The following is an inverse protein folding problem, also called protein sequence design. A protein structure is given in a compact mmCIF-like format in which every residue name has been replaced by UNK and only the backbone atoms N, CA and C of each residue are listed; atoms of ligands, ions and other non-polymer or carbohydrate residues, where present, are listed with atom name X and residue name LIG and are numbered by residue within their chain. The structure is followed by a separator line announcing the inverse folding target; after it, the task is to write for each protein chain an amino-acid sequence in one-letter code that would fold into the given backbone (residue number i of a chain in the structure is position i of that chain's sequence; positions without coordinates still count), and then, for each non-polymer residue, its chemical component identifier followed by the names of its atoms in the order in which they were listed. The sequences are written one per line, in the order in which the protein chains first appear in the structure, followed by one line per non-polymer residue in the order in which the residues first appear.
data_IF_500251349006
#
_entry.id   IF_500251349006
#
_cell.length_a   1.000
_cell.length_b   1.000
_cell.length_c   1.000
_cell.angle_alpha   90.00
_cell.angle_beta   90.00
_cell.angle_gamma   90.00
#
_symmetry.space_group_name_H-M   'P 1'
#
loop_
_entity.id
_entity.type
_entity.pdbx_description
1 polymer ?
#
# COMPACT_ATOMS: atom_id res chain seq x y z
N UNK A 1 -11.98 68.77 -25.26
CA UNK A 1 -12.57 68.65 -24.14
C UNK A 1 -12.61 67.37 -23.50
N UNK A 2 -11.99 67.54 -21.88
CA UNK A 2 -11.88 66.57 -21.09
C UNK A 2 -13.54 66.01 -20.38
N UNK A 3 -14.31 64.96 -20.60
CA UNK A 3 -15.03 64.36 -19.94
C UNK A 3 -15.04 62.66 -19.70
N UNK A 4 -13.70 62.04 -18.98
CA UNK A 4 -14.22 61.62 -17.60
C UNK A 4 -15.26 60.32 -17.27
N UNK A 5 -14.73 59.38 -16.99
CA UNK A 5 -15.25 58.11 -16.06
C UNK A 5 -16.26 57.99 -16.11
N UNK A 6 -16.31 56.47 -16.21
CA UNK A 6 -17.06 55.52 -14.72
C UNK A 6 -17.68 54.27 -15.92
N UNK A 7 -17.00 53.48 -16.47
CA UNK A 7 -17.87 52.16 -16.41
C UNK A 7 -16.54 50.60 -16.11
N UNK A 8 -15.76 51.02 -15.04
CA UNK A 8 -15.37 49.66 -14.88
C UNK A 8 -16.08 49.28 -13.59
N UNK A 9 -17.47 48.48 -13.72
CA UNK A 9 -18.40 47.85 -13.18
C UNK A 9 -19.12 47.02 -13.16
N UNK A 10 -18.73 46.11 -14.59
CA UNK A 10 -19.07 44.86 -14.52
C UNK A 10 -18.63 43.95 -15.60
N UNK A 11 -17.53 43.20 -14.99
CA UNK A 11 -16.55 42.36 -15.39
C UNK A 11 -16.03 41.72 -14.20
N UNK A 12 -16.74 41.27 -13.00
CA UNK A 12 -16.42 40.39 -12.23
C UNK A 12 -17.37 39.20 -12.41
N UNK A 13 -17.37 38.57 -13.84
CA UNK A 13 -18.04 37.68 -13.88
C UNK A 13 -16.64 36.32 -13.89
N UNK A 14 -17.27 35.52 -13.02
CA UNK A 14 -16.04 34.66 -12.32
C UNK A 14 -15.38 33.95 -13.04
N UNK A 15 -14.34 33.79 -13.44
CA UNK A 15 -12.95 32.56 -13.36
C UNK A 15 -13.23 31.84 -12.25
N UNK A 16 -14.38 30.95 -11.43
CA UNK A 16 -14.02 29.53 -10.79
C UNK A 16 -13.21 28.40 -11.63
N UNK A 17 -12.03 28.54 -11.18
CA UNK A 17 -11.26 27.42 -11.68
C UNK A 17 -11.61 26.26 -10.67
N UNK A 18 -12.89 25.73 -11.19
CA UNK A 18 -13.02 24.24 -10.67
C UNK A 18 -12.23 23.36 -11.01
N UNK A 19 -10.87 22.96 -10.40
CA UNK A 19 -10.30 21.63 -11.18
C UNK A 19 -11.00 20.93 -10.30
N UNK A 20 -12.08 20.28 -10.74
CA UNK A 20 -12.79 18.98 -10.77
C UNK A 20 -11.66 17.80 -11.15
N UNK A 21 -10.80 17.58 -10.27
CA UNK A 21 -10.39 16.08 -10.49
C UNK A 21 -11.32 15.46 -9.79
N UNK A 22 -11.87 14.68 -11.25
CA UNK A 22 -12.89 13.55 -10.85
C UNK A 22 -12.17 12.20 -10.67
N UNK A 23 -11.54 12.40 -8.87
CA UNK A 23 -10.83 11.04 -8.63
C UNK A 23 -11.85 10.20 -8.84
N UNK A 24 -12.08 8.79 -9.41
CA UNK A 24 -12.85 7.68 -9.17
C UNK A 24 -12.53 6.84 -8.26
N UNK A 25 -13.79 6.60 -7.42
CA UNK A 25 -13.84 5.87 -6.50
C UNK A 25 -12.53 3.99 -6.11
N UNK A 26 -12.11 3.93 -7.77
CA UNK A 26 -11.51 2.56 -8.19
C UNK A 26 -10.10 3.03 -7.78
N UNK A 27 -9.89 4.54 -8.11
CA UNK A 27 -8.23 4.80 -7.94
C UNK A 27 -7.97 4.88 -6.70
N UNK A 28 -8.77 5.81 -5.79
CA UNK A 28 -8.70 5.22 -4.31
C UNK A 28 -8.67 4.66 -3.39
N UNK A 29 -9.84 3.71 -3.83
CA UNK A 29 -9.41 1.85 -3.47
C UNK A 29 -8.20 1.49 -3.53
N UNK A 30 -7.56 1.47 -5.09
CA UNK A 30 -6.18 0.72 -5.34
C UNK A 30 -5.29 1.43 -4.43
N UNK A 31 -4.93 2.52 -4.62
CA UNK A 31 -3.92 3.71 -3.49
C UNK A 31 -3.74 3.10 -2.62
N UNK A 32 -5.30 2.92 -1.79
CA UNK A 32 -4.94 2.36 -0.44
C UNK A 32 -4.68 0.85 -0.09
N UNK A 33 -5.25 0.61 -1.06
CA UNK A 33 -4.43 -1.43 -0.94
C UNK A 33 -3.55 -1.10 -1.48
N UNK A 34 -2.69 -0.39 -2.72
CA UNK A 34 -1.22 -0.52 -2.47
C UNK A 34 -0.23 -0.12 -1.46
N UNK A 35 -0.66 0.99 -0.11
CA UNK A 35 -0.35 1.54 0.49
C UNK A 35 -0.30 -0.12 1.54
N UNK A 36 -1.43 -0.24 1.73
CA UNK A 36 -1.77 -1.31 2.72
C UNK A 36 -0.28 -2.52 2.81
N UNK A 37 -0.24 -3.20 1.45
CA UNK A 37 0.38 -4.11 1.21
C UNK A 37 2.38 -3.68 1.09
N UNK A 38 2.41 -2.29 1.39
CA UNK A 38 3.40 -1.54 1.54
C UNK A 38 4.17 -1.57 2.81
N UNK A 39 3.05 -0.93 3.51
CA UNK A 39 3.14 -1.22 5.33
C UNK A 39 3.56 -2.34 5.58
N UNK A 40 2.45 -3.35 5.22
CA UNK A 40 2.65 -5.11 5.57
C UNK A 40 4.16 -5.22 5.57
N UNK A 41 4.93 -5.13 4.14
CA UNK A 41 6.04 -5.27 3.78
C UNK A 41 6.96 -4.81 4.54
N UNK A 42 6.81 -3.87 4.74
CA UNK A 42 7.97 -2.66 5.79
C UNK A 42 7.65 -3.58 7.35
N UNK A 43 6.53 -3.47 8.16
CA UNK A 43 6.61 -4.38 8.99
C UNK A 43 7.27 -5.18 9.24
N UNK A 44 7.17 -6.27 8.20
CA UNK A 44 7.85 -7.82 8.46
C UNK A 44 9.25 -7.68 7.82
N UNK A 45 9.58 -6.73 7.41
CA UNK A 45 11.10 -6.51 7.05
C UNK A 45 11.65 -5.68 8.33
N UNK A 46 10.62 -5.10 8.89
CA UNK A 46 11.40 -4.55 10.11
C UNK A 46 11.53 -5.62 11.12
N UNK A 47 10.70 -6.36 11.20
CA UNK A 47 10.90 -7.94 12.16
C UNK A 47 11.79 -8.26 11.88
N UNK A 48 12.73 -8.20 10.42
CA UNK A 48 13.32 -9.21 10.09
C UNK A 48 14.67 -9.02 10.09
N UNK A 49 14.80 -7.51 10.79
CA UNK A 49 16.22 -6.83 10.41
C UNK A 49 17.24 -7.69 11.15
N UNK A 50 16.64 -8.28 12.63
CA UNK A 50 18.09 -9.24 13.09
C UNK A 50 18.31 -10.71 12.35
N UNK A 51 17.58 -11.20 11.31
CA UNK A 51 17.92 -12.14 10.60
C UNK A 51 18.87 -12.19 9.82
N UNK A 52 19.28 -11.02 9.56
CA UNK A 52 20.55 -10.71 8.39
C UNK A 52 20.33 -9.64 7.17
N UNK A 53 20.84 -9.19 6.36
CA UNK A 53 20.77 -8.29 5.16
C UNK A 53 19.53 -8.51 4.25
N UNK A 54 18.19 -7.93 4.83
CA UNK A 54 17.07 -8.16 3.39
C UNK A 54 17.73 -7.58 2.00
N UNK A 55 17.53 -9.02 1.43
CA UNK A 55 17.81 -8.95 -0.14
C UNK A 55 16.91 -9.19 -1.03
N UNK A 56 16.00 -9.81 -0.22
CA UNK A 56 14.90 -9.50 -0.94
C UNK A 56 13.62 -9.64 -0.83
N UNK A 57 12.41 -8.88 -0.65
CA UNK A 57 10.98 -9.24 -0.43
C UNK A 57 9.49 -9.25 -1.62
N UNK A 58 8.55 -9.95 -1.14
CA UNK A 58 7.77 -9.90 -2.05
C UNK A 58 6.10 -9.76 -1.21
N UNK A 59 5.44 -9.71 -2.01
CA UNK A 59 3.59 -9.65 -1.46
C UNK A 59 2.70 -9.93 -2.75
N UNK A 60 1.76 -10.61 -2.61
CA UNK A 60 1.01 -11.21 -3.85
C UNK A 60 -0.39 -10.03 -3.38
N UNK A 61 -0.13 -8.91 -4.30
CA UNK A 61 -1.36 -8.36 -4.20
C UNK A 61 -2.62 -8.60 -4.14
N UNK A 62 -2.91 -9.88 -5.16
CA UNK A 62 -4.17 -10.84 -4.90
C UNK A 62 -4.95 -11.19 -3.68
N UNK A 63 -5.27 -11.19 -3.37
CA UNK A 63 -5.62 -11.55 -1.67
C UNK A 63 -6.46 -13.32 -2.02
N UNK A 64 -5.85 -14.28 -1.73
CA UNK A 64 -6.62 -15.70 -1.74
C UNK A 64 -7.34 -16.26 -0.45
N UNK A 65 -8.28 -17.06 -0.57
CA UNK A 65 -8.66 -17.51 0.89
C UNK A 65 -8.29 -18.96 1.28
N UNK A 66 -7.69 -18.44 2.20
CA UNK A 66 -7.13 -19.34 3.25
C UNK A 66 -7.68 -20.30 4.23
N UNK A 67 -7.73 -21.12 4.94
CA UNK A 67 -8.73 -21.89 5.66
C UNK A 67 -7.21 -22.76 6.85
N UNK A 68 -7.83 -22.07 8.02
CA UNK A 68 -7.00 -22.89 8.85
C UNK A 68 -7.63 -23.42 10.07
N UNK A 69 -7.86 -24.25 10.86
CA UNK A 69 -8.84 -24.27 12.01
C UNK A 69 -10.20 -23.94 12.42
N UNK A 70 -10.59 -24.47 11.18
CA UNK A 70 -11.86 -24.22 10.69
C UNK A 70 -12.49 -23.06 10.41
N UNK A 71 -11.46 -21.73 10.12
CA UNK A 71 -12.05 -20.78 9.77
C UNK A 71 -11.26 -20.11 8.51
N UNK A 72 -12.00 -19.33 7.99
CA UNK A 72 -11.41 -19.23 6.24
C UNK A 72 -11.05 -17.46 6.26
N UNK A 73 -9.50 -17.14 6.13
CA UNK A 73 -9.34 -15.81 5.84
C UNK A 73 -8.84 -15.47 4.57
N UNK A 74 -9.28 -14.07 3.75
CA UNK A 74 -8.70 -13.42 3.04
C UNK A 74 -7.20 -13.43 3.28
N UNK A 75 -6.59 -13.43 2.76
CA UNK A 75 -5.10 -13.48 3.10
C UNK A 75 -4.10 -12.83 1.78
N UNK A 76 -3.49 -11.78 2.10
CA UNK A 76 -2.42 -11.94 1.49
C UNK A 76 -0.98 -12.25 1.48
N UNK A 77 -0.13 -13.31 0.78
CA UNK A 77 0.86 -14.10 1.39
C UNK A 77 1.89 -13.29 0.60
N UNK A 78 3.62 -13.68 1.53
CA UNK A 78 4.74 -13.12 0.50
C UNK A 78 5.67 -13.38 1.02
N UNK A 79 6.66 -12.61 0.86
CA UNK A 79 8.09 -13.58 1.39
C UNK A 79 9.17 -12.45 1.43
N UNK A 80 10.21 -12.81 2.33
CA UNK A 80 11.33 -12.07 2.83
C UNK A 80 12.81 -12.84 2.50
N UNK A 81 13.44 -12.73 2.08
CA UNK A 81 14.94 -13.38 2.00
C UNK A 81 15.83 -12.58 2.77
N UNK A 82 16.66 -12.77 3.24
CA UNK A 82 17.97 -12.25 4.19
C UNK A 82 19.18 -13.08 3.68
N UNK A 83 20.38 -12.40 3.98
CA UNK A 83 21.46 -13.30 3.44
C UNK A 83 22.32 -13.18 4.97
N UNK A 84 22.74 -14.16 5.45
CA UNK A 84 23.90 -14.20 6.22
C UNK A 84 25.70 -14.66 6.25
N UNK A 85 26.48 -14.59 6.76
CA UNK A 85 27.39 -15.40 6.47
C UNK A 85 27.53 -16.74 6.01
N UNK A 86 26.49 -17.72 6.83
CA UNK A 86 26.26 -19.05 6.22
C UNK A 86 24.93 -19.22 5.32
N UNK A 87 24.51 -18.43 4.48
CA UNK A 87 23.90 -18.68 3.11
C UNK A 87 22.22 -17.72 3.60
N UNK A 88 21.87 -18.27 3.08
CA UNK A 88 20.39 -17.04 2.83
C UNK A 88 19.01 -17.70 3.62
N UNK A 89 18.42 -17.45 4.20
CA UNK A 89 17.29 -17.70 5.04
C UNK A 89 15.90 -17.01 3.99
N UNK A 90 15.27 -17.86 3.97
CA UNK A 90 13.94 -17.63 2.80
C UNK A 90 12.79 -17.77 3.99
N UNK A 91 11.69 -16.71 4.33
CA UNK A 91 10.70 -16.53 5.50
C UNK A 91 9.47 -16.21 4.00
N UNK A 92 8.69 -17.06 4.63
CA UNK A 92 6.94 -16.84 4.29
C UNK A 92 5.98 -16.36 5.27
N UNK A 93 4.80 -15.37 4.31
CA UNK A 93 3.81 -14.80 5.66
C UNK A 93 3.06 -14.79 5.05
N UNK A 94 1.38 -14.90 5.78
CA UNK A 94 0.28 -14.87 5.31
C UNK A 94 -0.22 -13.94 6.29
N UNK A 95 -0.83 -13.02 5.75
CA UNK A 95 -1.46 -11.71 6.73
C UNK A 95 -3.01 -11.67 6.02
N UNK A 96 -3.73 -11.10 7.15
CA UNK A 96 -5.07 -11.28 7.02
C UNK A 96 -5.45 -9.52 5.92
N UNK A 97 -5.86 -9.94 4.87
CA UNK A 97 -6.27 -8.86 3.64
C UNK A 97 -7.02 -7.63 4.89
N UNK A 98 -8.26 -7.76 5.49
CA UNK A 98 -9.09 -6.70 6.02
C UNK A 98 -8.16 -6.49 7.34
N UNK A 99 -7.80 -6.96 8.40
CA UNK A 99 -7.06 -6.64 9.30
C UNK A 99 -5.56 -6.43 9.26
N UNK A 100 -4.66 -6.76 8.59
CA UNK A 100 -3.18 -6.90 8.30
C UNK A 100 -2.65 -7.70 9.04
N UNK A 101 -3.85 -8.68 10.67
CA UNK A 101 -2.94 -9.24 11.30
C UNK A 101 -1.91 -10.70 10.58
N UNK A 102 -0.74 -10.87 11.15
CA UNK A 102 -0.27 -12.30 10.54
C UNK A 102 -1.06 -13.29 11.20
N UNK A 103 -1.12 -13.88 10.17
CA UNK A 103 -2.02 -15.42 10.45
C UNK A 103 -1.18 -16.44 10.52
N UNK A 104 0.01 -16.87 9.50
CA UNK A 104 1.23 -17.76 9.95
C UNK A 104 2.42 -16.92 9.21
N UNK A 105 3.35 -17.40 9.90
CA UNK A 105 4.59 -16.85 9.21
C UNK A 105 5.59 -18.32 10.07
N UNK A 106 6.43 -18.29 8.83
CA UNK A 106 7.55 -19.80 8.87
C UNK A 106 9.00 -18.85 8.05
N UNK A 107 10.02 -19.95 8.46
CA UNK A 107 11.26 -20.24 7.63
C UNK A 107 11.11 -20.99 6.95
N UNK A 108 11.41 -20.67 5.53
CA UNK A 108 11.92 -22.40 4.49
C UNK A 108 12.99 -22.93 5.33
N UNK A 109 13.39 -23.97 5.78
CA UNK A 109 14.58 -24.45 6.45
C UNK A 109 15.01 -24.97 4.25
N UNK A 110 16.56 -24.66 4.35
CA UNK A 110 17.41 -25.37 3.06
C UNK A 110 17.19 -26.97 2.90
#
# INVERSE_FOLDING_TARGET
MKKHSSVVKYLLTGFGLALATTISARQYKNQQKAIKLNQILEDVKAGLKHEGQIVGAWIEESPHLFSQNKRTFPVYQGGVITEQSNGTNQFHFKVDAKTGVVIEFSQLQP
#
